data_IF_868702481024
#
_entry.id   IF_868702481024
#
_cell.length_a   1.000
_cell.length_b   1.000
_cell.length_c   1.000
_cell.angle_alpha   90.00
_cell.angle_beta   90.00
_cell.angle_gamma   90.00
#
_symmetry.space_group_name_H-M   'P 1'
#
loop_
_entity.id
_entity.type
_entity.pdbx_description
1 polymer ?
#
# COMPACT_ATOMS: atom_id res chain seq x y z
N UNK A 1 53.43 -34.58 19.35
CA UNK A 1 52.26 -35.33 19.12
C UNK A 1 51.13 -35.01 18.97
N UNK A 2 50.84 -34.70 17.79
CA UNK A 2 49.31 -33.75 17.37
C UNK A 2 48.15 -35.01 17.34
N UNK A 3 47.23 -34.44 18.14
CA UNK A 3 45.88 -34.47 18.41
C UNK A 3 44.83 -33.67 17.16
N UNK A 4 44.65 -35.53 16.32
CA UNK A 4 43.77 -35.46 14.94
C UNK A 4 41.86 -35.16 15.46
N UNK A 5 41.55 -34.52 14.96
CA UNK A 5 40.28 -33.98 14.73
C UNK A 5 39.62 -35.52 14.06
N UNK A 6 38.21 -35.75 14.30
CA UNK A 6 37.05 -36.51 13.23
C UNK A 6 36.35 -35.22 12.98
N UNK A 7 36.03 -35.36 11.62
CA UNK A 7 35.28 -34.83 11.31
C UNK A 7 33.37 -35.78 10.95
N UNK A 8 32.32 -35.50 11.30
CA UNK A 8 31.64 -36.44 10.94
C UNK A 8 30.57 -35.26 9.70
N UNK A 9 29.64 -36.33 9.15
CA UNK A 9 29.48 -36.40 7.67
C UNK A 9 28.19 -35.59 7.78
N UNK A 10 27.88 -34.45 6.87
CA UNK A 10 26.60 -33.86 6.48
C UNK A 10 25.20 -34.61 5.87
N UNK A 11 24.23 -34.65 6.68
CA UNK A 11 23.40 -35.41 5.64
C UNK A 11 22.26 -34.03 5.23
N UNK A 12 22.45 -34.97 4.01
CA UNK A 12 21.45 -33.92 2.84
C UNK A 12 20.37 -35.16 2.53
N UNK A 13 19.10 -34.12 3.04
CA UNK A 13 17.84 -35.55 2.68
C UNK A 13 17.14 -34.72 1.45
N UNK A 14 17.29 -34.87 0.83
CA UNK A 14 16.27 -35.17 -0.70
C UNK A 14 15.17 -35.84 -0.85
N UNK A 15 13.61 -35.26 -0.66
CA UNK A 15 13.24 -35.90 -0.81
C UNK A 15 12.20 -35.72 -2.09
N UNK A 16 12.45 -36.96 -2.97
CA UNK A 16 11.35 -36.81 -4.15
C UNK A 16 10.37 -37.82 -4.04
N UNK A 17 8.84 -36.62 -4.19
CA UNK A 17 7.85 -37.15 -3.87
C UNK A 17 7.18 -37.76 -5.89
N UNK A 18 6.37 -38.78 -5.56
CA UNK A 18 6.36 -39.80 -7.07
C UNK A 18 5.02 -39.75 -6.97
N UNK A 19 4.74 -39.58 -7.99
CA UNK A 19 3.10 -39.28 -8.74
C UNK A 19 2.39 -40.39 -8.87
N UNK A 20 1.31 -41.14 -7.97
CA UNK A 20 0.40 -42.67 -8.67
C UNK A 20 -0.64 -41.96 -9.25
N UNK A 21 -1.09 -42.25 -10.20
CA UNK A 21 -1.62 -42.50 -11.53
C UNK A 21 -2.77 -43.82 -10.70
N UNK A 22 -3.79 -43.76 -10.81
CA UNK A 22 -4.67 -44.51 -11.14
C UNK A 22 -6.39 -44.06 -10.89
N UNK A 23 -6.91 -44.54 -11.95
CA UNK A 23 -8.55 -44.28 -12.18
C UNK A 23 -9.42 -45.02 -12.01
N UNK A 24 -10.45 -45.04 -11.16
CA UNK A 24 -11.86 -45.89 -11.34
C UNK A 24 -13.23 -44.85 -11.59
N UNK A 25 -13.71 -45.12 -12.45
CA UNK A 25 -15.35 -44.44 -12.48
C UNK A 25 -16.14 -45.52 -11.97
N UNK A 26 -17.14 -44.20 -11.03
CA UNK A 26 -18.28 -44.71 -10.55
C UNK A 26 -19.39 -43.36 -10.36
N UNK A 27 -20.48 -43.22 -11.10
CA UNK A 27 -21.94 -42.79 -11.28
C UNK A 27 -22.28 -42.34 -9.46
N UNK A 28 -23.20 -41.06 -10.00
CA UNK A 28 -23.81 -40.61 -9.31
C UNK A 28 -23.41 -39.63 -8.35
N UNK A 29 -24.64 -38.33 -8.84
CA UNK A 29 -25.22 -37.11 -8.25
C UNK A 29 -24.39 -36.24 -8.09
N UNK A 30 -24.71 -34.76 -8.79
CA UNK A 30 -24.26 -33.55 -9.29
C UNK A 30 -24.46 -32.79 -7.26
N UNK A 31 -23.68 -32.10 -6.63
CA UNK A 31 -23.71 -31.05 -6.01
C UNK A 31 -22.66 -30.84 -6.40
N UNK A 32 -23.24 -29.34 -7.47
CA UNK A 32 -22.04 -28.54 -7.55
C UNK A 32 -21.93 -27.36 -6.93
N UNK A 33 -20.85 -28.05 -5.38
CA UNK A 33 -20.45 -26.42 -4.48
C UNK A 33 -19.69 -25.65 -5.48
N UNK A 34 -19.89 -24.36 -5.72
CA UNK A 34 -19.75 -23.61 -5.67
C UNK A 34 -18.63 -23.61 -5.07
N UNK A 35 -16.97 -24.00 -5.49
CA UNK A 35 -15.84 -23.71 -4.94
C UNK A 35 -15.79 -21.73 -4.71
N UNK A 36 -15.94 -21.17 -3.42
CA UNK A 36 -15.50 -20.02 -3.61
C UNK A 36 -14.07 -19.75 -3.43
N UNK A 37 -13.21 -19.62 -4.92
CA UNK A 37 -12.04 -19.35 -4.77
C UNK A 37 -11.69 -18.55 -4.36
N UNK A 38 -10.73 -19.33 -2.80
CA UNK A 38 -10.39 -18.51 -1.70
C UNK A 38 -9.28 -17.34 -2.57
N UNK A 39 -9.48 -16.11 -2.65
CA UNK A 39 -8.41 -14.89 -3.23
C UNK A 39 -7.29 -15.74 -2.16
N UNK A 40 -6.12 -16.15 -3.20
CA UNK A 40 -4.71 -16.54 -2.28
C UNK A 40 -4.21 -15.20 -1.82
N UNK A 41 -3.74 -15.09 -0.83
CA UNK A 41 -2.94 -13.47 0.02
C UNK A 41 -1.95 -13.71 -1.33
N UNK A 42 -2.06 -12.22 -1.62
CA UNK A 42 -0.84 -11.81 -2.62
C UNK A 42 0.14 -11.52 -2.13
N UNK A 43 1.48 -12.37 -2.57
CA UNK A 43 2.48 -11.91 -2.26
C UNK A 43 2.96 -10.56 -2.08
N UNK A 44 3.87 -9.91 -1.41
CA UNK A 44 4.72 -8.46 -1.18
C UNK A 44 5.31 -8.39 -2.72
N UNK A 45 4.99 -7.58 -3.40
CA UNK A 45 5.49 -6.60 -4.91
C UNK A 45 7.37 -7.65 -4.35
N UNK A 46 7.95 -7.94 -5.42
CA UNK A 46 8.94 -7.86 -5.65
C UNK A 46 9.66 -6.43 -5.08
N UNK A 47 9.17 -5.35 -5.82
CA UNK A 47 9.46 -4.14 -6.13
C UNK A 47 9.86 -3.35 -4.98
N UNK A 48 8.94 -3.88 -3.39
CA UNK A 48 8.95 -3.46 -2.32
C UNK A 48 9.98 -3.59 -1.26
N UNK A 49 10.86 -2.23 -1.21
CA UNK A 49 11.21 -1.91 -0.54
C UNK A 49 11.13 -1.92 1.38
N UNK A 50 11.47 -2.49 1.77
CA UNK A 50 11.43 -2.77 3.49
C UNK A 50 12.00 -2.19 4.32
N UNK A 51 11.29 -1.54 5.54
CA UNK A 51 11.89 -0.43 6.25
C UNK A 51 13.59 -0.77 7.15
N UNK A 52 13.85 -2.08 6.87
CA UNK A 52 15.56 -2.10 7.24
C UNK A 52 15.96 -1.63 6.04
N UNK A 53 15.61 -1.72 4.86
CA UNK A 53 16.35 -0.60 3.65
C UNK A 53 17.00 0.44 3.77
N UNK A 54 16.08 1.48 4.31
CA UNK A 54 15.92 2.42 4.55
C UNK A 54 16.60 2.96 6.51
N UNK A 55 16.56 1.98 6.84
CA UNK A 55 16.76 2.11 8.59
C UNK A 55 15.86 3.15 8.96
N UNK A 56 14.66 2.41 8.93
CA UNK A 56 13.38 3.05 9.58
C UNK A 56 13.55 3.25 11.35
N UNK A 57 13.37 4.00 11.81
CA UNK A 57 13.45 4.28 13.77
C UNK A 57 12.68 3.72 13.87
N UNK A 58 12.28 2.54 14.62
CA UNK A 58 11.33 1.81 15.69
C UNK A 58 10.17 2.85 15.65
N UNK A 59 8.94 2.97 15.78
CA UNK A 59 7.71 2.83 16.37
C UNK A 59 7.84 3.75 17.92
N UNK A 60 7.49 5.12 18.08
CA UNK A 60 7.60 5.59 19.62
C UNK A 60 6.01 4.69 20.33
N UNK A 61 5.27 4.28 19.83
CA UNK A 61 4.16 3.73 20.56
C UNK A 61 3.83 2.50 19.40
N UNK A 62 3.15 1.41 20.10
CA UNK A 62 2.29 0.39 19.47
C UNK A 62 1.94 0.69 18.19
N UNK A 63 1.98 0.02 16.83
CA UNK A 63 1.12 0.61 15.74
C UNK A 63 0.13 -0.46 15.67
N UNK A 64 -1.61 0.40 15.53
CA UNK A 64 -2.94 -0.39 15.30
C UNK A 64 -2.87 -1.26 14.73
N UNK A 65 -2.93 -2.09 13.95
CA UNK A 65 -3.41 -3.17 13.54
C UNK A 65 -5.15 -3.28 13.60
N UNK A 66 -6.03 -3.46 12.99
CA UNK A 66 -7.46 -3.65 12.27
C UNK A 66 -7.38 -4.95 11.70
N UNK A 67 -8.04 -6.08 12.09
CA UNK A 67 -8.74 -7.10 11.67
C UNK A 67 -9.55 -7.07 10.68
N UNK A 68 -10.07 -6.10 10.24
CA UNK A 68 -10.67 -5.74 8.94
C UNK A 68 -9.63 -4.71 7.49
N UNK A 69 -10.12 -5.49 6.71
CA UNK A 69 -9.79 -4.92 5.47
C UNK A 69 -9.69 -3.36 5.62
N UNK A 70 -9.13 -2.61 4.79
CA UNK A 70 -9.69 -0.45 4.53
C UNK A 70 -10.29 -1.45 3.23
N UNK A 71 -10.86 0.28 3.63
CA UNK A 71 -12.11 0.57 2.37
C UNK A 71 -11.83 1.01 1.10
N UNK A 72 -10.34 1.81 1.42
CA UNK A 72 -10.51 3.02 0.23
C UNK A 72 -8.66 3.26 0.35
N UNK A 73 -7.93 3.37 -0.47
CA UNK A 73 -6.47 3.30 -1.08
C UNK A 73 -6.37 4.94 -1.37
N UNK A 74 -6.01 5.57 -0.80
CA UNK A 74 -5.94 7.27 -0.70
C UNK A 74 -4.65 7.66 -1.18
N UNK A 75 -4.44 8.31 -2.19
CA UNK A 75 -3.15 8.65 -3.00
C UNK A 75 -3.44 10.21 -2.47
N UNK A 76 -1.76 10.34 -2.12
CA UNK A 76 -1.57 11.39 -1.50
C UNK A 76 -0.13 12.21 -2.30
N UNK A 77 0.35 13.01 -2.47
CA UNK A 77 1.05 13.85 -2.19
C UNK A 77 2.38 14.20 -1.14
N UNK A 78 3.82 14.52 -1.54
CA UNK A 78 4.25 14.69 -0.37
C UNK A 78 4.30 15.97 0.00
N UNK A 79 4.14 16.96 -1.08
CA UNK A 79 4.26 18.24 -1.23
C UNK A 79 5.84 18.80 -1.08
N UNK A 80 6.66 17.74 -1.77
CA UNK A 80 8.47 18.30 -1.56
C UNK A 80 8.46 18.71 -3.15
N UNK A 81 9.48 19.45 -3.08
CA UNK A 81 10.35 19.91 -4.35
C UNK A 81 9.99 18.20 -5.57
N UNK A 82 9.84 18.34 -6.98
CA UNK A 82 10.06 17.50 -7.62
C UNK A 82 11.16 17.14 -8.05
N UNK A 83 11.95 16.39 -7.42
CA UNK A 83 14.08 15.94 -7.49
C UNK A 83 13.39 15.16 -8.85
N UNK A 84 15.23 15.48 -9.37
CA UNK A 84 15.26 14.98 -10.35
C UNK A 84 16.43 14.02 -10.04
N UNK A 85 16.58 13.05 -8.90
CA UNK A 85 17.67 12.26 -8.26
C UNK A 85 16.00 11.01 -8.47
N UNK A 86 16.78 10.71 -9.26
CA UNK A 86 16.14 8.87 -8.99
C UNK A 86 16.34 7.49 -8.70
N UNK A 87 17.62 8.37 -7.74
CA UNK A 87 18.15 7.04 -7.27
C UNK A 87 17.71 6.26 -6.20
N UNK A 88 18.00 4.70 -6.10
CA UNK A 88 17.45 4.41 -4.74
C UNK A 88 17.70 5.23 -3.94
N UNK A 89 19.02 5.30 -3.47
CA UNK A 89 19.73 5.82 -2.04
C UNK A 89 18.72 7.00 -2.05
N UNK A 90 17.93 8.22 -3.08
CA UNK A 90 17.00 9.38 -2.91
C UNK A 90 15.62 8.64 -2.70
N UNK A 91 15.21 7.56 -2.42
CA UNK A 91 14.10 7.52 -2.32
C UNK A 91 14.19 6.78 -0.65
N UNK A 92 15.24 6.07 -0.12
CA UNK A 92 15.49 5.75 1.07
C UNK A 92 15.50 6.99 2.15
N UNK A 93 16.60 7.89 1.22
CA UNK A 93 16.57 9.50 2.23
C UNK A 93 15.23 9.76 2.61
N UNK A 94 14.87 9.98 1.54
CA UNK A 94 13.21 10.72 0.89
C UNK A 94 12.45 9.90 2.57
N UNK A 95 12.33 8.70 2.31
CA UNK A 95 11.49 7.90 3.51
C UNK A 95 11.98 8.05 4.98
N UNK A 96 13.30 8.32 5.24
CA UNK A 96 13.84 8.40 6.63
C UNK A 96 13.20 10.04 7.09
N UNK A 97 13.53 11.04 5.79
CA UNK A 97 13.00 12.24 5.99
C UNK A 97 11.62 12.70 6.43
N UNK A 98 10.80 11.70 5.54
CA UNK A 98 9.22 11.78 6.20
C UNK A 98 9.28 11.20 7.15
N UNK A 99 10.18 9.67 7.99
CA UNK A 99 9.68 9.23 8.97
C UNK A 99 10.02 10.31 10.23
N UNK A 100 11.16 11.54 10.14
CA UNK A 100 11.51 11.96 10.97
C UNK A 100 10.76 13.53 10.89
N UNK A 101 10.40 13.43 9.71
CA UNK A 101 8.70 15.01 9.91
C UNK A 101 7.56 14.56 10.68
N UNK A 102 6.97 13.61 10.76
CA UNK A 102 6.08 12.96 10.99
C UNK A 102 6.26 12.97 12.65
N UNK A 103 7.32 11.92 12.67
CA UNK A 103 7.69 11.63 14.39
C UNK A 103 7.97 12.95 15.19
N UNK A 104 9.27 13.41 14.87
CA UNK A 104 9.59 14.72 15.38
C UNK A 104 8.71 16.16 15.39
N UNK A 105 8.12 16.17 13.99
CA UNK A 105 7.46 17.62 14.27
C UNK A 105 5.93 17.63 14.29
N UNK A 106 5.40 16.31 13.81
CA UNK A 106 4.02 16.34 14.11
C UNK A 106 3.16 15.17 15.38
N UNK A 107 4.56 14.67 16.46
CA UNK A 107 4.36 13.70 17.23
C UNK A 107 3.47 12.75 16.93
N UNK A 108 3.41 12.02 15.71
CA UNK A 108 3.09 11.02 15.14
C UNK A 108 3.99 9.34 16.13
N UNK A 109 3.35 8.03 15.92
CA UNK A 109 4.49 7.33 16.91
C UNK A 109 5.42 6.42 15.42
N UNK A 110 4.79 6.99 13.93
CA UNK A 110 5.46 6.56 12.75
C UNK A 110 5.28 7.59 11.89
N UNK A 111 6.21 7.07 10.28
CA UNK A 111 5.12 7.48 8.81
C UNK A 111 3.52 7.62 9.32
N UNK A 112 3.29 8.49 9.06
CA UNK A 112 1.73 8.74 8.67
C UNK A 112 0.91 7.51 7.57
N UNK A 113 1.47 7.42 6.69
CA UNK A 113 0.97 6.89 5.71
C UNK A 113 1.66 5.35 5.43
N UNK A 114 1.33 4.46 4.90
CA UNK A 114 1.64 3.06 4.70
C UNK A 114 2.55 2.71 3.64
N UNK A 115 2.49 3.40 2.58
CA UNK A 115 3.74 3.11 1.06
C UNK A 115 4.20 4.88 1.16
N UNK A 116 4.87 4.68 0.01
CA UNK A 116 5.58 5.70 -0.10
C UNK A 116 6.33 5.46 -1.63
N UNK A 117 6.20 6.54 -2.65
CA UNK A 117 6.88 5.73 -4.17
C UNK A 117 7.25 7.21 -4.49
N UNK A 118 9.07 6.95 -4.54
CA UNK A 118 9.60 7.82 -5.31
C UNK A 118 9.47 7.95 -6.66
N UNK A 119 10.13 9.64 -7.03
CA UNK A 119 10.10 9.90 -8.57
C UNK A 119 10.67 9.13 -9.96
N UNK A 120 11.41 8.33 -8.72
CA UNK A 120 12.20 7.23 -9.38
C UNK A 120 12.14 5.54 -9.69
N UNK A 121 10.17 5.75 -9.03
CA UNK A 121 9.47 4.69 -8.67
C UNK A 121 9.97 3.87 -8.02
N UNK A 122 10.36 3.81 -7.08
CA UNK A 122 10.62 2.72 -5.71
C UNK A 122 9.76 2.84 -5.07
N UNK A 123 8.89 1.82 -4.30
CA UNK A 123 8.06 1.48 -3.23
C UNK A 123 8.87 1.41 -2.45
N UNK A 124 8.16 1.95 -1.04
CA UNK A 124 8.97 1.78 0.24
C UNK A 124 7.71 1.54 1.16
N UNK A 125 8.03 0.65 2.07
CA UNK A 125 7.11 0.52 3.01
C UNK A 125 7.46 1.86 4.07
N UNK A 126 6.39 2.32 4.56
CA UNK A 126 6.28 3.54 5.30
C UNK A 126 5.38 2.86 6.93
N UNK A 127 4.79 2.98 7.06
CA UNK A 127 4.25 2.52 8.67
C UNK A 127 4.24 1.53 8.94
N UNK A 128 4.78 1.10 10.32
CA UNK A 128 5.41 -0.21 10.52
C UNK A 128 4.44 -1.42 10.20
N UNK A 129 4.49 -2.39 10.17
CA UNK A 129 4.03 -3.30 10.16
C UNK A 129 2.54 -3.60 8.55
N UNK A 130 3.16 -2.96 7.55
CA UNK A 130 2.01 -2.42 6.78
C UNK A 130 2.13 -3.82 5.63
N UNK A 131 3.32 -4.46 5.29
CA UNK A 131 3.37 -5.85 4.41
C UNK A 131 2.70 -6.73 5.34
N UNK A 132 2.79 -7.05 6.42
CA UNK A 132 2.01 -8.06 6.96
C UNK A 132 0.63 -8.11 7.00
N UNK A 133 0.26 -6.58 7.50
CA UNK A 133 -0.49 -6.86 7.60
C UNK A 133 -1.57 -6.88 6.08
N UNK A 134 -0.99 -6.68 5.05
CA UNK A 134 -1.72 -6.45 4.12
C UNK A 134 -1.73 -7.78 3.42
N UNK A 135 -0.65 -8.80 3.84
CA UNK A 135 -0.72 -9.91 3.28
C UNK A 135 -1.73 -11.15 4.20
N UNK A 136 -2.12 -10.68 5.67
CA UNK A 136 -3.12 -10.78 6.16
C UNK A 136 -4.31 -10.76 6.48
N UNK A 137 -4.69 -9.46 5.14
CA UNK A 137 -5.97 -8.66 4.83
C UNK A 137 -6.30 -7.58 6.06
N UNK A 138 -5.59 -7.85 6.89
CA UNK A 138 -5.93 -7.05 7.82
C UNK A 138 -5.30 -4.99 7.41
N UNK A 139 -5.52 -4.41 8.20
CA UNK A 139 -5.61 -2.91 8.08
C UNK A 139 -4.49 -2.20 9.47
N UNK A 140 -3.28 -1.83 9.16
CA UNK A 140 -2.13 -1.06 10.08
C UNK A 140 -3.05 0.42 9.77
N UNK A 141 -3.54 1.33 10.86
CA UNK A 141 -4.24 2.22 11.06
C UNK A 141 -3.22 3.09 11.18
N UNK A 142 -3.57 4.47 9.95
CA UNK A 142 -2.26 5.29 9.74
C UNK A 142 -2.67 6.46 10.42
N UNK A 143 -1.97 8.02 9.67
CA UNK A 143 -2.10 8.89 10.19
C UNK A 143 -1.73 10.13 9.41
N UNK A 144 -2.49 10.07 8.23
CA UNK A 144 -3.02 10.34 6.70
C UNK A 144 -3.73 10.99 6.22
N UNK A 145 -5.15 10.72 6.75
CA UNK A 145 -6.52 11.12 6.54
C UNK A 145 -6.93 11.32 7.95
N UNK A 146 -7.42 12.35 8.16
CA UNK A 146 -8.46 12.82 9.16
C UNK A 146 -9.24 12.02 9.61
N UNK A 147 -9.93 11.66 10.43
CA UNK A 147 -11.25 10.80 11.16
C UNK A 147 -11.31 9.43 10.10
N UNK A 148 -10.37 9.10 9.49
CA UNK A 148 -10.82 7.95 7.98
C UNK A 148 -9.60 7.07 8.34
N UNK A 149 -8.51 7.46 8.79
CA UNK A 149 -7.33 6.82 9.12
C UNK A 149 -7.71 4.93 8.66
N UNK A 150 -8.85 4.76 9.99
CA UNK A 150 -8.95 3.38 10.35
C UNK A 150 -10.14 2.56 8.97
N UNK A 151 -10.14 2.92 8.02
CA UNK A 151 -10.51 2.78 7.04
C UNK A 151 -9.97 2.88 5.57
N UNK A 152 -8.68 3.55 5.64
CA UNK A 152 -8.28 4.32 4.25
C UNK A 152 -6.35 3.92 4.64
N UNK A 153 -6.29 2.88 3.42
CA UNK A 153 -4.21 2.72 3.42
C UNK A 153 -4.37 3.81 2.64
N UNK A 154 -2.83 4.66 2.81
CA UNK A 154 -2.34 5.49 2.32
C UNK A 154 -1.17 5.29 1.27
N UNK A 155 -0.98 5.90 0.10
CA UNK A 155 0.14 6.20 -0.63
C UNK A 155 0.90 7.43 -0.86
N UNK A 156 2.21 7.61 -0.15
CA UNK A 156 2.38 9.66 -0.38
C UNK A 156 3.92 8.90 -1.88
N UNK A 157 2.97 9.77 -2.97
CA UNK A 157 3.77 9.83 -4.04
C UNK A 157 5.04 11.23 -3.61
N UNK A 158 6.60 11.06 -4.20
CA UNK A 158 6.87 12.11 -4.03
C UNK A 158 6.84 13.43 -4.78
N UNK A 159 6.85 14.66 -5.06
CA UNK A 159 6.63 15.56 -5.12
C UNK A 159 5.22 16.21 -4.90
N UNK A 160 5.44 17.33 -5.71
CA UNK A 160 4.17 18.31 -5.73
C UNK A 160 3.63 18.19 -6.86
N UNK A 161 2.50 18.11 -7.44
CA UNK A 161 1.52 17.77 -8.17
C UNK A 161 0.40 18.80 -9.10
N UNK A 162 0.36 19.98 -8.32
CA UNK A 162 -0.31 21.34 -8.75
C UNK A 162 -0.48 22.18 -9.94
N UNK A 163 0.46 21.60 -10.83
CA UNK A 163 0.71 22.31 -12.35
C UNK A 163 1.98 20.99 -12.71
N UNK A 164 2.22 20.37 -12.47
CA UNK A 164 3.26 18.98 -13.18
C UNK A 164 2.98 17.76 -12.93
N UNK A 165 2.34 16.75 -13.63
CA UNK A 165 2.65 15.71 -13.41
C UNK A 165 3.60 14.77 -12.87
N UNK A 166 3.39 13.66 -12.54
CA UNK A 166 4.48 12.87 -11.95
C UNK A 166 5.72 12.18 -13.17
N UNK A 167 6.56 11.31 -12.68
CA UNK A 167 7.40 11.17 -13.63
C UNK A 167 6.62 9.62 -13.87
N UNK A 168 7.08 9.29 -15.40
CA UNK A 168 6.66 7.93 -15.91
C UNK A 168 6.89 6.60 -14.82
N UNK A 169 8.30 6.77 -14.60
CA UNK A 169 8.97 5.71 -13.85
C UNK A 169 7.37 5.55 -11.92
N UNK A 170 7.22 6.71 -11.80
CA UNK A 170 6.38 6.80 -10.55
C UNK A 170 4.40 6.16 -10.94
N UNK A 171 3.99 6.84 -11.83
CA UNK A 171 3.43 6.40 -12.07
C UNK A 171 3.08 5.01 -12.59
N UNK A 172 4.11 4.20 -13.23
CA UNK A 172 4.04 3.35 -13.34
C UNK A 172 4.23 2.15 -12.51
N UNK A 173 5.09 2.43 -11.21
CA UNK A 173 4.93 2.17 -9.83
C UNK A 173 3.22 2.13 -9.09
N UNK A 174 3.04 3.30 -8.69
CA UNK A 174 1.56 3.40 -8.70
C UNK A 174 0.53 2.68 -9.87
N UNK A 175 0.68 2.81 -10.61
CA UNK A 175 -0.51 1.46 -11.14
C UNK A 175 -0.12 0.43 -10.78
N UNK A 176 1.24 -0.20 -10.49
CA UNK A 176 1.25 -1.71 -9.76
C UNK A 176 1.01 -1.84 -8.76
N UNK A 177 1.15 -0.92 -7.90
CA UNK A 177 0.75 -0.37 -6.12
C UNK A 177 -0.58 -0.53 -6.24
N UNK A 178 -1.10 0.67 -6.70
CA UNK A 178 -2.97 0.20 -6.95
C UNK A 178 -3.70 -1.21 -7.50
N UNK A 179 -3.13 -1.69 -8.33
CA UNK A 179 -3.55 -3.04 -8.61
C UNK A 179 -3.18 -4.20 -7.58
N UNK A 180 -2.09 -3.86 -7.01
CA UNK A 180 -1.37 -5.26 -5.99
C UNK A 180 -2.50 -5.08 -4.50
N UNK A 181 -2.66 -3.65 -3.90
CA UNK A 181 -3.83 -3.48 -3.32
C UNK A 181 -5.10 -3.62 -3.33
N UNK A 182 -5.59 -3.33 -4.32
CA UNK A 182 -7.12 -3.79 -4.76
C UNK A 182 -7.30 -5.51 -4.88
N UNK A 183 -6.31 -6.12 -5.73
CA UNK A 183 -6.25 -7.39 -5.53
C UNK A 183 -5.97 -7.94 -4.00
N UNK A 184 -5.60 -7.57 -3.64
CA UNK A 184 -4.74 -7.91 -1.99
C UNK A 184 -6.26 -8.05 -1.34
N UNK A 185 -6.75 -6.78 -0.88
CA UNK A 185 -8.67 -6.38 -0.32
C UNK A 185 -9.41 -7.08 -1.01
N UNK A 186 -9.55 -7.17 -2.37
CA UNK A 186 -11.08 -7.51 -2.83
C UNK A 186 -11.60 -6.19 -3.63
N UNK A 187 -10.62 -5.13 -3.57
CA UNK A 187 -10.91 -4.08 -3.81
C UNK A 187 -11.60 -3.69 -5.05
N UNK A 188 -12.90 -2.70 -5.02
CA UNK A 188 -12.76 -2.18 -6.97
C UNK A 188 -12.45 -1.81 -7.21
N UNK A 189 -11.14 -1.62 -8.15
CA UNK A 189 -10.30 -0.17 -8.31
C UNK A 189 -11.14 1.61 -8.48
N UNK A 190 -12.48 1.06 -9.48
CA UNK A 190 -13.02 2.77 -9.41
C UNK A 190 -14.03 3.01 -8.38
N UNK A 191 -14.17 2.38 -7.39
CA UNK A 191 -14.46 2.89 -6.12
C UNK A 191 -14.06 2.99 -5.35
N UNK A 192 -12.37 2.51 -4.73
CA UNK A 192 -11.81 2.23 -3.79
C UNK A 192 -10.57 3.14 -4.02
N UNK A 193 -10.24 3.75 -5.28
CA UNK A 193 -9.21 4.78 -5.59
C UNK A 193 -9.65 6.03 -5.45
N UNK A 194 -9.16 7.01 -4.41
CA UNK A 194 -9.58 7.91 -4.12
C UNK A 194 -8.00 9.30 -4.17
N UNK A 195 -8.56 10.48 -3.89
CA UNK A 195 -7.31 11.35 -3.24
C UNK A 195 -7.73 11.87 -2.01
N UNK A 196 -6.66 12.37 -1.44
CA UNK A 196 -6.99 13.10 0.12
C UNK A 196 -7.61 13.97 0.06
N UNK A 197 -7.90 15.11 -1.11
CA UNK A 197 -9.02 15.78 -0.85
C UNK A 197 -10.44 15.37 -0.86
N UNK A 198 -10.70 13.81 -1.32
CA UNK A 198 -12.36 13.32 -0.90
C UNK A 198 -12.67 12.97 0.15
N UNK A 199 -11.55 13.55 1.20
CA UNK A 199 -11.86 13.07 2.82
C UNK A 199 -11.57 14.26 3.43
N UNK A 200 -10.74 14.84 3.20
CA UNK A 200 -10.39 16.41 3.96
C UNK A 200 -10.24 17.46 3.15
N UNK A 201 -10.85 18.41 3.46
CA UNK A 201 -9.81 19.86 3.10
C UNK A 201 -8.55 19.83 2.57
N UNK A 202 -8.18 19.69 1.58
CA UNK A 202 -6.53 19.82 1.12
C UNK A 202 -6.40 19.90 0.12
N UNK A 203 -5.42 20.52 -0.62
CA UNK A 203 -4.82 20.24 -2.24
C UNK A 203 -4.63 19.17 -2.59
N UNK A 204 -4.20 18.55 -1.71
CA UNK A 204 -3.47 16.65 -1.69
C UNK A 204 -4.66 15.94 -2.60
N UNK A 205 -3.73 15.22 -4.12
CA UNK A 205 -2.55 15.11 -4.41
C UNK A 205 -2.05 15.96 -5.36
N UNK A 206 -2.78 17.16 -5.20
CA UNK A 206 -2.06 18.20 -6.53
C UNK A 206 -3.32 18.09 -7.81
N UNK A 207 -3.76 19.16 -7.80
CA UNK A 207 -4.68 18.75 -9.75
C UNK A 207 -4.24 18.32 -10.12
N UNK A 208 -3.04 17.86 -11.14
CA UNK A 208 -2.54 17.09 -12.26
C UNK A 208 -2.52 15.71 -11.77
N UNK A 209 -2.36 15.40 -10.49
CA UNK A 209 -2.36 13.74 -10.23
C UNK A 209 -3.92 13.63 -9.53
N UNK A 210 -4.39 14.16 -9.42
CA UNK A 210 -5.71 14.23 -8.83
C UNK A 210 -6.99 14.08 -9.90
N UNK A 211 -6.01 14.42 -10.99
CA UNK A 211 -7.36 14.45 -12.46
C UNK A 211 -6.56 13.30 -13.00
N UNK A 212 -5.40 12.83 -13.13
CA UNK A 212 -5.01 11.51 -12.89
C UNK A 212 -5.80 9.85 -12.71
N UNK A 213 -6.70 10.39 -11.92
CA UNK A 213 -7.38 9.55 -11.02
C UNK A 213 -7.91 8.41 -11.65
N UNK A 214 -9.38 8.99 -12.53
CA UNK A 214 -9.74 7.80 -13.50
C UNK A 214 -9.17 6.95 -14.18
N UNK A 215 -7.65 7.52 -14.76
CA UNK A 215 -6.68 6.72 -15.83
C UNK A 215 -5.97 5.92 -14.73
N UNK A 216 -5.91 6.33 -13.63
CA UNK A 216 -4.98 5.01 -12.53
C UNK A 216 -6.10 4.21 -12.17
N UNK A 217 -7.01 4.36 -12.30
CA UNK A 217 -8.03 3.28 -11.75
C UNK A 217 -8.55 2.37 -12.72
N UNK A 218 -8.54 2.78 -14.31
CA UNK A 218 -8.72 1.71 -15.29
C UNK A 218 -7.36 0.93 -15.50
N UNK A 219 -6.22 1.63 -15.28
CA UNK A 219 -4.84 1.17 -15.28
C UNK A 219 -4.96 -0.32 -14.59
N UNK A 220 -5.08 0.37 -13.20
CA UNK A 220 -5.18 -0.44 -11.79
C UNK A 220 -6.10 -1.91 -12.04
N UNK A 221 -7.22 -1.42 -12.98
CA UNK A 221 -7.96 -2.50 -13.39
C UNK A 221 -7.92 -3.54 -14.32
N UNK A 222 -7.00 -3.23 -14.91
CA UNK A 222 -6.77 -3.29 -16.59
C UNK A 222 -5.54 -4.82 -15.71
N UNK A 223 -4.59 -3.83 -15.42
CA UNK A 223 -3.88 -5.51 -14.30
C UNK A 223 -4.29 -6.39 -13.81
N UNK A 224 -5.44 -6.40 -13.29
CA UNK A 224 -5.93 -6.94 -12.33
C UNK A 224 -6.42 -7.94 -12.92
N UNK A 225 -7.63 -7.96 -14.32
CA UNK A 225 -7.97 -8.46 -15.78
C UNK A 225 -6.54 -9.14 -16.11
N UNK A 226 -5.90 -8.53 -16.29
CA UNK A 226 -4.44 -9.75 -16.78
C UNK A 226 -4.61 -10.14 -16.41
N UNK A 227 -4.11 -10.27 -14.77
CA UNK A 227 -4.22 -11.35 -13.96
C UNK A 227 -5.45 -12.35 -13.56
N UNK A 228 -6.30 -12.53 -14.50
CA UNK A 228 -7.19 -13.02 -14.48
C UNK A 228 -8.65 -13.15 -13.08
N UNK A 229 -8.29 -12.04 -12.28
CA UNK A 229 -9.14 -11.60 -11.90
C UNK A 229 -10.85 -10.55 -12.47
N UNK A 230 -11.51 -11.18 -11.78
CA UNK A 230 -13.30 -10.41 -12.33
C UNK A 230 -13.33 -8.81 -11.64
N UNK A 231 -12.99 -8.13 -11.64
CA UNK A 231 -13.14 -6.80 -11.64
C UNK A 231 -14.25 -6.52 -10.92
N UNK A 232 -15.34 -6.90 -11.63
CA UNK A 232 -17.00 -6.30 -11.06
C UNK A 232 -17.25 -7.38 -10.34
N UNK A 233 -16.37 -8.32 -9.48
CA UNK A 233 -17.41 -8.81 -8.98
C UNK A 233 -16.40 -8.68 -7.49
N UNK A 234 -15.44 -7.62 -7.41
CA UNK A 234 -14.85 -7.02 -6.55
C UNK A 234 -15.82 -6.00 -5.78
N UNK A 235 -15.34 -6.04 -4.32
CA UNK A 235 -16.07 -5.14 -3.17
C UNK A 235 -15.88 -3.55 -3.71
N UNK A 236 -17.21 -3.03 -3.74
CA UNK A 236 -17.62 -1.71 -4.06
C UNK A 236 -17.39 -0.99 -2.39
N UNK A 237 -16.97 -0.24 -2.33
CA UNK A 237 -17.03 0.35 -0.83
C UNK A 237 -18.54 1.09 -0.52
N UNK A 238 -19.25 0.69 0.66
CA UNK A 238 -20.73 0.97 0.68
C UNK A 238 -20.77 2.50 0.74
N UNK A 239 -21.81 3.05 0.88
CA UNK A 239 -22.61 4.28 0.66
C UNK A 239 -21.86 5.31 1.80
N UNK A 240 -21.73 5.63 2.66
CA UNK A 240 -21.02 6.32 3.70
C UNK A 240 -19.21 6.57 2.72
N UNK A 241 -19.52 7.24 1.68
CA UNK A 241 -17.73 7.27 0.78
C UNK A 241 -17.38 8.68 1.51
N UNK A 242 -15.95 9.11 0.71
CA UNK A 242 -15.71 10.36 1.19
C UNK A 242 -16.53 11.39 1.04
N UNK A 243 -16.51 12.60 1.70
CA UNK A 243 -17.17 13.87 1.83
C UNK A 243 -17.06 14.87 1.32
N UNK A 244 -15.92 14.72 0.19
CA UNK A 244 -15.71 15.52 -0.71
C UNK A 244 -16.12 17.44 -0.16
N UNK A 245 -15.04 17.39 1.18
CA UNK A 245 -15.20 18.88 1.55
C UNK A 245 -14.71 19.84 0.69
N UNK A 246 -15.30 21.29 0.52
CA UNK A 246 -14.24 22.18 -0.35
C UNK A 246 -12.45 22.62 -0.53
N UNK A 247 -11.86 22.14 -1.54
CA UNK A 247 -10.58 22.43 -1.51
C UNK A 247 -10.11 24.19 -0.95
N UNK A 248 -9.60 24.28 0.73
CA UNK A 248 -9.08 25.67 0.61
C UNK A 248 -7.80 26.50 -1.02
N UNK A 249 -8.49 27.60 -1.20
CA UNK A 249 -7.90 27.97 -2.27
C UNK A 249 -6.76 28.64 -1.89
N UNK A 250 -6.21 29.35 -0.94
CA UNK A 250 -5.14 29.12 -0.09
C UNK A 250 -4.45 28.72 0.93
N UNK A 251 -4.47 27.25 1.21
CA UNK A 251 -3.61 26.46 1.96
C UNK A 251 -2.09 26.25 1.39
N UNK A 252 -1.38 27.14 2.71
CA UNK A 252 0.24 26.73 2.30
C UNK A 252 0.75 25.28 2.16
N UNK A 253 0.61 24.25 1.23
CA UNK A 253 1.05 23.54 1.05
C UNK A 253 2.64 23.20 1.66
N UNK A 254 2.93 22.53 2.42
CA UNK A 254 3.84 22.95 3.18
C UNK A 254 5.06 20.91 3.30
N UNK A 255 5.85 21.19 2.86
CA UNK A 255 6.78 20.05 2.58
C UNK A 255 5.95 18.82 3.77
N UNK A 256 6.03 17.53 3.43
CA UNK A 256 5.38 16.51 4.33
C UNK A 256 4.01 17.07 5.01
N UNK A 257 3.26 17.97 5.01
CA UNK A 257 2.40 18.61 5.47
C UNK A 257 1.03 18.68 4.44
N UNK A 258 -0.30 18.37 4.61
CA UNK A 258 -1.15 18.87 3.65
C UNK A 258 -2.88 18.40 4.07
N UNK A 259 -2.39 19.27 5.23
CA UNK A 259 -3.65 19.23 6.81
C UNK A 259 -3.41 17.91 7.68
N UNK A 260 -4.24 18.27 9.05
CA UNK A 260 -4.02 17.21 9.87
C UNK A 260 -4.40 15.69 9.30
N UNK A 261 -3.04 14.91 9.94
CA UNK A 261 -3.33 13.47 9.67
C UNK A 261 -3.95 12.51 10.30
N UNK A 262 -4.40 13.18 11.86
CA UNK A 262 -5.59 12.52 12.31
C UNK A 262 -6.59 14.05 13.01
N UNK A 263 -7.88 13.18 13.38
CA UNK A 263 -9.07 14.00 13.56
C UNK A 263 -9.20 13.22 14.71
N UNK A 264 -10.51 13.98 15.80
CA UNK A 264 -11.08 13.00 17.20
C UNK A 264 -11.37 11.77 16.90
N UNK A 265 -12.12 11.20 15.51
CA UNK A 265 -12.48 10.01 15.39
C UNK A 265 -11.86 8.59 15.23
N UNK A 266 -10.26 9.43 14.83
CA UNK A 266 -9.24 8.42 14.77
C UNK A 266 -9.09 8.39 16.23
N UNK A 267 -9.18 8.56 17.54
CA UNK A 267 -9.08 8.30 18.67
C UNK A 267 -9.94 7.70 19.68
N UNK A 268 -10.99 7.40 18.94
CA UNK A 268 -12.62 6.66 19.66
C UNK A 268 -12.98 5.08 19.12
N UNK A 269 -11.91 4.91 18.22
CA UNK A 269 -12.49 3.43 18.17
C UNK A 269 -11.32 2.83 17.61
#
# INVERSE_FOLDING_TARGET
MPHTHPSGPGRRTILRGAAVTTGAAILGGAFTVGGATSASAQEAPSFLHWRGAWNARPPSSPIQVLATAPSYIVVHHTATPNSTNYSLDHALALSRSIQNFHMDSNGWADSGQQLTISRGGHVMEGRDRTPEAIAARQHVVGAHVANNNSTCIGIENEGTYMTTGPTQALTDSLVATLAWLCGAYGLNPQAAIRGHRDFNATACPGDVLYAMLPDLRNAAASVLTAQGVDVDSLRTPTADGPTYPPVPDDEPEREFYHGPGRGPDDFTR
#
